data_IF_124674057680
#
_entry.id   IF_124674057680
#
_cell.length_a   1.000
_cell.length_b   1.000
_cell.length_c   1.000
_cell.angle_alpha   90.00
_cell.angle_beta   90.00
_cell.angle_gamma   90.00
#
_symmetry.space_group_name_H-M   'P 1'
#
loop_
_entity.id
_entity.type
_entity.pdbx_description
1 polymer ?
#
# COMPACT_ATOMS: atom_id res chain seq x y z
N UNK A 1 -20.49 -5.56 -40.46
CA UNK A 1 -20.18 -6.67 -40.13
C UNK A 1 -19.31 -5.85 -38.71
N UNK A 2 -19.49 -6.39 -37.62
CA UNK A 2 -19.37 -5.92 -36.10
C UNK A 2 -18.05 -5.80 -35.69
N UNK A 3 -16.99 -4.82 -36.06
CA UNK A 3 -15.77 -4.44 -35.06
C UNK A 3 -15.71 -4.83 -34.10
N UNK A 4 -15.25 -6.33 -33.80
CA UNK A 4 -15.16 -6.54 -32.00
C UNK A 4 -14.72 -5.32 -31.79
N UNK A 5 -14.79 -4.96 -30.70
CA UNK A 5 -13.51 -4.17 -30.10
C UNK A 5 -12.54 -5.03 -28.99
N UNK A 6 -11.46 -5.02 -29.48
CA UNK A 6 -10.42 -5.70 -29.15
C UNK A 6 -10.64 -5.81 -27.36
N UNK A 7 -10.47 -7.20 -26.93
CA UNK A 7 -10.74 -6.77 -25.11
C UNK A 7 -8.79 -5.85 -25.32
N UNK A 8 -9.46 -4.68 -24.71
CA UNK A 8 -8.12 -4.04 -24.53
C UNK A 8 -7.05 -4.36 -23.43
N UNK A 9 -6.47 -5.37 -24.09
CA UNK A 9 -5.01 -6.24 -23.30
C UNK A 9 -4.33 -5.11 -22.08
N UNK A 10 -4.33 -5.79 -21.14
CA UNK A 10 -3.86 -4.94 -19.89
C UNK A 10 -2.38 -5.02 -19.95
N UNK A 11 -1.16 -4.12 -20.35
CA UNK A 11 0.15 -4.75 -20.98
C UNK A 11 0.81 -4.51 -19.40
N UNK A 12 1.37 -5.98 -18.68
CA UNK A 12 2.08 -5.34 -17.43
C UNK A 12 3.35 -4.77 -18.07
N UNK A 13 4.03 -5.03 -16.74
CA UNK A 13 5.40 -4.42 -16.33
C UNK A 13 6.38 -5.51 -16.95
N UNK A 14 5.87 -6.82 -17.16
CA UNK A 14 6.84 -7.80 -17.77
C UNK A 14 6.51 -8.00 -19.43
N UNK A 15 5.11 -8.10 -19.56
CA UNK A 15 5.13 -8.01 -21.14
C UNK A 15 5.86 -6.66 -21.72
N UNK A 16 5.73 -5.20 -21.25
CA UNK A 16 6.39 -4.11 -21.43
C UNK A 16 8.33 -4.38 -21.11
N UNK A 17 8.25 -5.06 -20.57
CA UNK A 17 9.85 -5.37 -20.56
C UNK A 17 10.46 -6.26 -21.54
N UNK A 18 9.39 -7.44 -21.74
CA UNK A 18 9.62 -8.04 -22.87
C UNK A 18 9.87 -7.29 -24.27
N UNK A 19 9.39 -6.63 -24.54
CA UNK A 19 8.74 -5.54 -25.80
C UNK A 19 10.34 -4.39 -26.24
N UNK A 20 11.41 -4.71 -24.46
CA UNK A 20 12.54 -3.37 -25.42
C UNK A 20 12.51 -2.08 -25.12
N UNK A 21 13.30 -1.29 -25.89
CA UNK A 21 13.39 -0.07 -25.93
C UNK A 21 13.00 0.86 -24.60
N UNK A 22 13.63 0.52 -23.50
CA UNK A 22 12.89 0.94 -22.19
C UNK A 22 13.30 2.51 -21.98
N UNK A 23 13.81 2.77 -22.89
CA UNK A 23 14.04 4.33 -22.43
C UNK A 23 13.97 5.45 -23.14
N UNK A 24 13.27 4.85 -24.25
CA UNK A 24 12.87 5.89 -25.51
C UNK A 24 11.46 6.50 -25.33
N UNK A 25 11.17 7.91 -25.44
CA UNK A 25 10.30 9.09 -25.54
C UNK A 25 8.95 7.98 -25.27
N UNK A 26 8.36 8.19 -24.61
CA UNK A 26 6.67 7.82 -24.58
C UNK A 26 6.81 6.09 -24.32
N UNK A 27 7.99 5.19 -24.84
CA UNK A 27 7.99 3.71 -24.45
C UNK A 27 8.53 3.72 -22.98
N UNK A 28 8.59 4.32 -22.00
CA UNK A 28 9.41 4.04 -20.41
C UNK A 28 8.94 3.05 -20.04
N UNK A 29 9.76 2.25 -19.52
CA UNK A 29 9.62 1.21 -18.87
C UNK A 29 9.20 1.51 -17.50
N UNK A 30 9.96 2.67 -16.84
CA UNK A 30 9.50 3.23 -15.92
C UNK A 30 9.37 4.51 -15.71
N UNK A 31 9.05 5.05 -14.78
CA UNK A 31 7.97 6.35 -15.18
C UNK A 31 9.50 7.27 -14.78
N UNK A 32 9.92 8.44 -15.57
CA UNK A 32 11.02 8.96 -15.71
C UNK A 32 11.23 9.91 -14.57
N UNK A 33 10.25 10.81 -14.26
CA UNK A 33 9.62 11.75 -12.95
C UNK A 33 9.47 11.20 -11.88
N UNK A 34 9.03 9.84 -11.56
CA UNK A 34 8.82 9.51 -10.33
C UNK A 34 8.33 7.25 -10.58
N UNK A 35 9.20 7.28 -9.74
CA UNK A 35 9.20 5.58 -10.42
C UNK A 35 7.74 5.22 -9.78
N UNK A 36 7.22 5.90 -8.64
CA UNK A 36 6.28 5.53 -7.78
C UNK A 36 5.24 5.42 -8.83
N UNK A 37 5.19 6.58 -9.47
CA UNK A 37 3.45 7.27 -10.81
C UNK A 37 3.77 6.04 -11.81
N UNK A 38 2.53 5.60 -11.89
CA UNK A 38 2.27 4.88 -12.93
C UNK A 38 3.09 5.22 -14.41
N UNK A 39 3.52 4.30 -15.82
CA UNK A 39 3.59 4.91 -17.06
C UNK A 39 2.90 5.23 -17.54
N UNK A 40 2.74 5.63 -18.52
CA UNK A 40 1.72 6.31 -19.74
C UNK A 40 0.93 5.36 -19.82
N UNK A 41 1.66 3.87 -20.24
CA UNK A 41 0.88 2.99 -20.61
C UNK A 41 0.52 1.83 -19.73
N UNK A 42 0.35 2.14 -18.82
CA UNK A 42 0.25 1.47 -17.37
C UNK A 42 -1.40 1.54 -17.19
N UNK A 43 -2.78 0.67 -17.12
CA UNK A 43 -3.87 0.73 -16.90
C UNK A 43 -4.30 0.63 -15.55
N UNK A 44 -3.80 0.34 -14.79
CA UNK A 44 -3.80 0.10 -13.35
C UNK A 44 -3.39 1.40 -12.64
N UNK A 45 -4.00 0.78 -11.20
CA UNK A 45 -4.11 2.11 -10.64
C UNK A 45 -2.48 2.23 -10.25
N UNK A 46 -2.26 3.73 -9.43
CA UNK A 46 -0.66 3.50 -9.15
C UNK A 46 -0.16 2.83 -7.70
N UNK A 47 -1.22 2.53 -7.19
CA UNK A 47 -1.21 1.13 -5.95
C UNK A 47 -0.69 0.10 -6.48
N UNK A 48 -1.67 -0.89 -7.61
CA UNK A 48 -1.12 -1.96 -8.47
C UNK A 48 0.23 -1.77 -9.28
N UNK A 49 0.27 -0.58 -9.28
CA UNK A 49 1.85 -0.01 -10.04
C UNK A 49 2.79 -0.31 -9.44
N UNK A 50 2.72 0.31 -7.97
CA UNK A 50 3.88 -0.01 -6.80
C UNK A 50 3.99 -1.64 -6.71
N UNK A 51 2.67 -2.31 -6.21
CA UNK A 51 2.46 -3.61 -5.88
C UNK A 51 3.41 -4.44 -7.17
N UNK A 52 3.33 -4.25 -8.23
CA UNK A 52 3.74 -5.25 -9.39
C UNK A 52 4.94 -5.28 -9.59
N UNK A 53 5.48 -3.76 -9.38
CA UNK A 53 7.21 -3.34 -9.44
C UNK A 53 7.49 -4.49 -8.35
N UNK A 54 7.25 -3.92 -6.72
CA UNK A 54 7.68 -4.49 -5.72
C UNK A 54 7.98 -6.06 -5.85
N UNK A 55 6.65 -6.86 -6.40
CA UNK A 55 6.69 -8.06 -7.11
C UNK A 55 8.03 -8.71 -8.02
N UNK A 56 7.44 -7.39 -8.73
CA UNK A 56 8.99 -8.25 -10.18
C UNK A 56 10.06 -7.98 -9.03
N UNK A 57 10.78 -6.88 -8.54
CA UNK A 57 11.79 -6.73 -7.82
C UNK A 57 12.63 -7.91 -6.77
N UNK A 58 11.12 -8.56 -5.94
CA UNK A 58 11.46 -9.47 -4.93
C UNK A 58 11.49 -10.84 -5.83
N UNK A 59 10.94 -11.01 -7.22
CA UNK A 59 10.49 -12.31 -7.66
C UNK A 59 12.05 -12.85 -8.70
N UNK A 60 13.05 -11.53 -8.95
CA UNK A 60 13.56 -11.63 -9.62
C UNK A 60 14.80 -10.20 -9.72
N UNK A 61 15.12 -10.39 -8.46
CA UNK A 61 16.24 -9.53 -8.26
C UNK A 61 17.85 -8.92 -8.97
N UNK A 62 18.12 -9.79 -9.64
CA UNK A 62 19.22 -9.65 -10.69
C UNK A 62 18.44 -9.34 -11.73
N UNK A 63 17.59 -8.90 -12.68
CA UNK A 63 17.01 -8.27 -13.61
C UNK A 63 16.80 -6.70 -12.59
N UNK A 64 16.35 -6.83 -11.99
CA UNK A 64 15.36 -5.58 -11.15
C UNK A 64 16.92 -4.70 -11.27
N UNK A 65 18.20 -5.48 -10.57
CA UNK A 65 19.31 -4.27 -10.12
C UNK A 65 19.77 -4.20 -11.35
N UNK A 66 19.84 -4.92 -12.43
CA UNK A 66 19.73 -4.17 -13.85
C UNK A 66 18.83 -2.78 -14.54
N UNK A 67 18.03 -3.45 -14.48
CA UNK A 67 16.79 -1.90 -15.24
C UNK A 67 17.16 -0.82 -14.14
N UNK A 68 17.12 -1.17 -13.07
CA UNK A 68 17.08 0.27 -11.79
C UNK A 68 18.41 0.67 -11.92
N UNK A 69 19.69 -0.08 -12.04
CA UNK A 69 20.68 0.91 -12.17
C UNK A 69 20.65 1.40 -13.56
N UNK A 70 19.52 1.45 -15.20
CA UNK A 70 20.11 1.64 -16.22
C UNK A 70 18.40 3.01 -15.69
N UNK A 71 17.83 2.60 -14.78
CA UNK A 71 16.92 3.58 -14.33
C UNK A 71 17.22 4.98 -13.78
N UNK A 72 18.41 5.00 -13.05
CA UNK A 72 19.13 5.58 -12.35
C UNK A 72 19.96 6.72 -13.17
N UNK A 73 20.65 5.79 -14.04
CA UNK A 73 21.56 6.48 -15.19
C UNK A 73 20.94 7.54 -15.83
N UNK A 74 19.64 7.19 -16.47
CA UNK A 74 18.78 7.92 -17.52
C UNK A 74 17.87 8.99 -17.06
N UNK A 75 17.17 8.75 -15.59
CA UNK A 75 16.44 9.90 -15.06
C UNK A 75 17.43 10.82 -14.34
N UNK A 76 17.17 11.71 -14.87
CA UNK A 76 17.51 13.39 -14.14
C UNK A 76 16.66 13.69 -12.41
N UNK A 77 16.00 12.89 -11.76
CA UNK A 77 15.33 12.72 -10.46
C UNK A 77 16.27 11.66 -9.73
N UNK A 78 16.33 12.49 -8.35
CA UNK A 78 16.95 11.55 -7.70
C UNK A 78 15.82 10.47 -6.57
N UNK A 79 15.01 9.97 -7.62
CA UNK A 79 13.70 9.04 -6.85
C UNK A 79 14.12 7.70 -6.43
N UNK A 80 14.11 6.89 -5.12
CA UNK A 80 14.60 5.85 -5.23
C UNK A 80 13.27 5.39 -4.68
N UNK A 81 13.39 3.72 -5.58
CA UNK A 81 11.92 3.45 -5.03
C UNK A 81 12.15 2.69 -3.62
N UNK A 82 11.07 3.31 -2.78
CA UNK A 82 10.99 2.53 -1.62
C UNK A 82 10.44 1.66 -1.14
N UNK A 83 9.72 1.10 -1.57
CA UNK A 83 8.65 -0.33 -1.46
C UNK A 83 9.48 -1.90 -1.89
N UNK A 84 9.21 -2.19 -1.26
CA UNK A 84 9.67 -3.98 -1.20
C UNK A 84 8.92 -5.11 -0.73
N UNK A 85 9.08 -6.05 -1.26
CA UNK A 85 8.28 -7.23 -0.24
C UNK A 85 8.85 -8.22 0.61
N UNK A 86 8.51 -8.13 1.81
CA UNK A 86 9.25 -9.15 2.67
C UNK A 86 9.31 -10.98 2.54
N UNK A 87 9.59 -11.39 3.42
CA UNK A 87 9.85 -12.77 3.37
C UNK A 87 8.88 -13.51 3.04
N UNK A 88 7.62 -12.88 3.47
CA UNK A 88 6.31 -13.40 3.70
C UNK A 88 5.66 -12.84 2.65
N UNK A 89 5.90 -11.93 1.11
CA UNK A 89 5.51 -11.49 0.69
C UNK A 89 4.42 -9.82 0.92
N UNK A 90 4.36 -9.58 2.39
CA UNK A 90 3.97 -8.47 2.03
C UNK A 90 4.21 -7.74 1.46
N UNK A 91 3.66 -5.99 1.28
CA UNK A 91 3.98 -4.90 0.95
C UNK A 91 4.83 -4.21 1.82
N UNK A 92 5.76 -3.59 1.69
CA UNK A 92 6.26 -3.09 2.97
C UNK A 92 6.82 -1.10 1.96
N UNK A 93 7.39 -0.74 3.00
CA UNK A 93 8.32 1.09 2.58
C UNK A 93 9.07 1.35 3.75
N UNK A 94 10.46 1.80 3.01
CA UNK A 94 11.60 1.87 3.79
C UNK A 94 11.33 3.01 4.85
N UNK A 95 11.68 2.87 5.92
CA UNK A 95 11.62 4.22 6.77
C UNK A 95 10.05 3.98 7.25
N UNK A 96 8.92 3.43 6.87
CA UNK A 96 8.01 2.91 7.67
C UNK A 96 7.70 2.26 8.60
N UNK A 97 7.93 1.96 9.82
CA UNK A 97 8.47 0.84 10.48
C UNK A 97 6.94 0.63 11.32
N UNK A 98 5.69 1.65 11.52
CA UNK A 98 4.52 1.76 12.09
C UNK A 98 3.53 1.33 10.64
N UNK A 99 2.66 -0.08 10.34
CA UNK A 99 2.44 -0.27 9.33
C UNK A 99 0.89 -0.62 9.49
N UNK A 100 0.48 -0.96 11.22
CA UNK A 100 -0.61 -1.80 11.19
C UNK A 100 -1.32 -0.50 12.30
N UNK A 101 -2.68 -0.32 11.66
CA UNK A 101 -4.04 0.53 12.31
C UNK A 101 -4.39 -0.80 13.72
N UNK A 102 -3.86 -0.53 14.52
CA UNK A 102 -4.23 -1.07 15.77
C UNK A 102 -5.71 -0.41 16.00
N UNK A 103 -6.71 -1.35 16.47
CA UNK A 103 -7.95 -0.82 17.09
C UNK A 103 -8.31 -1.54 17.84
N UNK A 104 -8.72 -1.08 19.36
CA UNK A 104 -9.25 -1.83 20.78
C UNK A 104 -10.04 -1.09 21.38
N UNK A 105 -10.64 -1.87 22.43
CA UNK A 105 -12.02 -1.07 23.10
C UNK A 105 -11.16 0.17 24.32
N UNK A 106 -11.91 1.16 24.25
CA UNK A 106 -11.30 1.96 25.45
C UNK A 106 -12.20 1.20 27.08
N UNK A 107 -11.15 0.95 27.53
CA UNK A 107 -11.81 0.25 28.78
C UNK A 107 -12.36 -0.75 28.70
N UNK A 108 -13.13 -1.39 28.06
CA UNK A 108 -13.96 -2.07 27.63
C UNK A 108 -13.27 -3.31 26.45
N UNK A 109 -13.14 -4.52 26.34
CA UNK A 109 -12.49 -5.48 24.98
C UNK A 109 -13.86 -4.95 24.36
N UNK A 110 -13.34 -4.94 22.77
CA UNK A 110 -14.59 -5.23 21.54
C UNK A 110 -14.93 -6.89 21.35
N UNK A 111 -15.81 -7.02 20.96
CA UNK A 111 -16.18 -8.27 20.67
C UNK A 111 -16.25 -8.57 19.24
N UNK A 112 -15.93 -9.61 18.83
CA UNK A 112 -15.66 -10.01 17.69
C UNK A 112 -16.15 -9.52 16.27
N UNK A 113 -17.11 -9.43 16.91
CA UNK A 113 -18.57 -9.09 15.80
C UNK A 113 -18.53 -7.49 15.16
N UNK A 114 -17.87 -6.61 16.32
CA UNK A 114 -17.69 -5.40 16.14
C UNK A 114 -16.29 -5.32 15.40
N UNK A 115 -15.39 -5.81 16.03
CA UNK A 115 -13.76 -5.99 14.99
C UNK A 115 -13.97 -6.27 13.79
N UNK A 116 -14.63 -7.66 13.50
CA UNK A 116 -14.85 -8.23 11.96
C UNK A 116 -15.83 -6.83 11.41
N UNK A 117 -16.69 -6.30 11.22
CA UNK A 117 -17.43 -5.10 11.27
C UNK A 117 -16.34 -3.80 10.85
N UNK A 118 -15.23 -3.32 11.59
CA UNK A 118 -14.53 -2.54 11.62
C UNK A 118 -13.51 -2.92 10.08
N UNK A 119 -13.13 -3.78 10.45
CA UNK A 119 -12.14 -4.70 9.43
C UNK A 119 -12.53 -4.65 8.33
N UNK A 120 -14.06 -4.99 7.59
CA UNK A 120 -14.59 -4.85 6.93
C UNK A 120 -14.76 -3.37 6.32
N UNK A 121 -15.31 -2.48 6.76
CA UNK A 121 -15.82 -1.14 6.66
C UNK A 121 -13.88 -0.50 6.16
N UNK A 122 -12.90 -0.68 6.86
CA UNK A 122 -11.86 -0.54 6.75
C UNK A 122 -11.07 -1.07 5.13
N UNK A 123 -11.70 -1.95 4.94
CA UNK A 123 -11.18 -2.74 3.73
C UNK A 123 -11.85 -2.28 2.81
N UNK A 124 -13.47 -1.67 2.37
CA UNK A 124 -13.92 -0.94 1.15
C UNK A 124 -13.45 0.42 1.50
N UNK A 125 -12.46 0.85 2.33
CA UNK A 125 -11.82 2.33 1.97
C UNK A 125 -10.38 2.36 2.13
N UNK A 126 -9.81 0.68 1.75
CA UNK A 126 -8.21 0.37 1.85
C UNK A 126 -7.88 1.07 0.84
N UNK A 127 -7.90 1.46 -0.61
CA UNK A 127 -7.30 2.13 -1.35
C UNK A 127 -7.32 3.89 -1.20
N UNK A 128 -8.00 4.19 -0.14
CA UNK A 128 -7.74 5.78 0.20
C UNK A 128 -7.25 5.86 1.16
N UNK A 129 -7.39 4.67 2.47
CA UNK A 129 -5.95 4.44 3.43
C UNK A 129 -4.78 4.06 3.01
N UNK A 130 -4.63 3.76 2.17
CA UNK A 130 -3.13 3.37 1.57
C UNK A 130 -2.67 4.91 1.31
N UNK A 131 -3.43 5.62 0.40
CA UNK A 131 -3.10 6.99 0.04
C UNK A 131 -2.63 7.96 0.75
N UNK A 132 -3.64 7.95 2.15
CA UNK A 132 -3.20 8.83 3.12
C UNK A 132 -2.35 8.72 4.04
N UNK A 133 -1.79 6.76 4.31
CA UNK A 133 -0.95 6.28 4.97
C UNK A 133 0.32 6.92 4.59
N UNK A 134 0.35 6.74 2.93
CA UNK A 134 1.90 7.30 2.09
C UNK A 134 2.03 8.89 2.44
N UNK A 135 1.18 9.51 2.82
CA UNK A 135 1.44 11.13 3.29
C UNK A 135 1.44 11.07 4.74
N UNK A 136 0.87 10.46 5.49
CA UNK A 136 1.25 9.92 6.67
C UNK A 136 2.87 9.53 7.27
N UNK A 137 3.35 9.03 6.67
CA UNK A 137 4.84 8.67 6.81
C UNK A 137 5.71 10.04 6.53
N UNK A 138 5.67 10.95 5.93
CA UNK A 138 5.91 12.35 5.90
C UNK A 138 5.97 13.04 6.39
N UNK A 139 4.13 13.28 7.32
CA UNK A 139 4.21 14.36 7.96
C UNK A 139 5.06 14.46 9.46
N UNK A 140 4.63 15.51 9.82
CA UNK A 140 5.43 15.94 11.47
C UNK A 140 4.35 15.19 12.43
N UNK A 141 4.98 15.23 13.55
CA UNK A 141 4.31 14.58 14.84
C UNK A 141 2.87 15.45 15.25
N UNK A 142 2.60 16.67 14.68
CA UNK A 142 1.14 17.14 15.11
C UNK A 142 0.32 16.79 13.52
N UNK A 143 1.01 16.82 12.42
CA UNK A 143 -0.19 16.04 11.35
C UNK A 143 -0.34 14.71 11.41
N UNK A 144 0.42 14.38 12.29
CA UNK A 144 0.35 12.45 12.28
C UNK A 144 -0.98 12.29 13.79
N UNK A 145 -0.63 13.40 14.16
CA UNK A 145 -1.66 13.65 15.17
C UNK A 145 -3.31 13.57 14.96
N UNK A 146 -3.14 14.88 14.16
CA UNK A 146 -4.45 14.72 12.91
C UNK A 146 -4.98 13.80 12.34
N UNK A 147 -4.26 13.32 11.88
CA UNK A 147 -4.52 11.80 10.56
C UNK A 147 -5.13 10.67 11.68
N UNK A 148 -4.54 10.49 12.72
CA UNK A 148 -4.77 9.77 14.00
C UNK A 148 -6.38 9.65 14.13
N UNK A 149 -6.91 11.19 14.97
CA UNK A 149 -7.47 11.48 15.00
C UNK A 149 -8.70 11.44 13.96
N UNK A 150 -8.41 11.71 13.44
CA UNK A 150 -9.65 11.62 11.88
C UNK A 150 -10.05 10.46 11.23
N UNK A 151 -8.97 9.09 11.75
CA UNK A 151 -9.39 7.75 11.23
C UNK A 151 -10.02 7.33 12.73
N UNK A 152 -9.54 7.70 13.73
CA UNK A 152 -10.08 7.01 15.15
C UNK A 152 -11.63 7.77 15.10
N UNK A 153 -12.24 8.93 14.26
CA UNK A 153 -13.26 9.39 14.51
C UNK A 153 -14.07 8.95 13.75
N UNK A 154 -13.60 8.54 11.99
CA UNK A 154 -14.05 7.93 11.23
C UNK A 154 -14.73 6.46 11.95
N UNK A 155 -13.89 6.01 12.08
CA UNK A 155 -14.12 4.34 12.96
C UNK A 155 -15.29 4.81 14.14
N UNK A 156 -15.38 5.21 15.05
CA UNK A 156 -16.07 5.80 15.68
C UNK A 156 -17.75 6.19 15.52
N UNK A 157 -17.73 6.86 14.94
CA UNK A 157 -18.86 7.38 13.79
C UNK A 157 -19.60 5.94 13.21
N UNK A 158 -19.10 5.06 12.99
CA UNK A 158 -19.43 4.22 12.52
C UNK A 158 -19.85 2.31 13.26
N UNK A 159 -19.67 3.06 14.56
CA UNK A 159 -19.71 2.38 15.63
C UNK A 159 -20.59 2.33 16.77
N UNK A 160 -21.79 1.68 17.33
CA UNK A 160 -23.06 2.19 18.08
C UNK A 160 -22.36 2.01 19.45
N UNK A 161 -21.78 3.28 19.80
CA UNK A 161 -22.03 3.91 21.39
C UNK A 161 -20.38 3.27 22.23
N UNK A 162 -19.90 2.47 22.49
CA UNK A 162 -18.74 2.12 22.38
C UNK A 162 -17.23 3.32 22.30
N UNK A 163 -16.07 3.26 23.25
CA UNK A 163 -15.14 3.94 23.22
C UNK A 163 -14.03 2.84 22.68
N UNK A 164 -13.01 3.48 21.81
CA UNK A 164 -12.30 2.83 21.01
C UNK A 164 -10.94 3.89 20.80
N UNK A 165 -9.92 3.04 21.14
CA UNK A 165 -8.66 3.46 20.67
C UNK A 165 -7.97 2.73 19.42
N UNK A 166 -7.49 4.01 18.94
CA UNK A 166 -6.87 3.48 17.85
C UNK A 166 -4.94 4.33 17.46
N UNK A 167 -4.53 2.77 17.37
CA UNK A 167 -2.75 3.56 17.62
C UNK A 167 -2.42 3.12 16.75
N UNK A 168 -1.12 2.87 16.23
CA UNK A 168 -0.01 2.35 14.74
C UNK A 168 0.73 1.48 15.46
N UNK A 169 0.88 0.57 14.95
CA UNK A 169 1.48 -0.71 15.44
C UNK A 169 2.76 -0.95 14.61
N UNK A 170 3.86 -1.71 15.02
CA UNK A 170 4.73 -1.61 14.16
C UNK A 170 4.93 -4.00 13.99
N UNK A 171 4.20 -4.55 14.64
CA UNK A 171 4.20 -5.53 14.54
C UNK A 171 2.77 -6.71 15.30
N UNK A 172 2.68 -7.85 14.96
CA UNK A 172 1.11 -7.93 15.57
C UNK A 172 1.44 -8.97 17.18
N UNK A 173 3.01 -8.81 17.14
CA UNK A 173 3.86 -9.33 18.40
C UNK A 173 3.42 -8.52 19.65
N UNK A 174 3.06 -7.12 19.35
CA UNK A 174 2.16 -6.07 20.17
C UNK A 174 0.87 -6.49 20.54
N UNK A 175 0.29 -7.48 20.35
CA UNK A 175 -0.46 -8.03 20.67
C UNK A 175 -1.02 -9.08 22.37
N UNK A 176 -1.89 -8.90 22.75
CA UNK A 176 -1.87 -10.18 23.66
C UNK A 176 -2.81 -11.37 23.62
N UNK A 177 -2.57 -11.52 22.28
CA UNK A 177 -3.41 -12.75 21.53
C UNK A 177 -4.95 -12.52 21.99
N UNK A 178 -5.87 -11.99 22.80
CA UNK A 178 -7.24 -12.40 23.52
C UNK A 178 -8.30 -12.49 22.49
N UNK A 179 -7.78 -12.18 21.61
CA UNK A 179 -9.07 -11.90 20.54
C UNK A 179 -10.25 -10.47 20.47
N UNK A 180 -9.47 -9.55 21.37
CA UNK A 180 -10.40 -8.15 21.48
C UNK A 180 -9.61 -6.80 20.31
N UNK A 181 -8.46 -7.10 19.52
CA UNK A 181 -7.97 -6.41 19.47
C UNK A 181 -7.88 -6.45 17.60
N UNK A 182 -8.10 -5.31 16.60
CA UNK A 182 -7.95 -5.51 14.95
C UNK A 182 -6.66 -5.14 14.82
N UNK A 183 -5.69 -5.53 14.19
CA UNK A 183 -4.65 -5.12 13.06
C UNK A 183 -4.92 -5.13 11.91
N UNK A 184 -5.09 -3.87 10.88
CA UNK A 184 -5.64 -3.39 9.98
C UNK A 184 -4.01 -3.28 8.56
N UNK A 185 -3.84 -4.21 8.00
CA UNK A 185 -2.19 -3.77 7.35
C UNK A 185 -2.54 -2.52 6.47
N UNK A 186 -1.72 -1.15 6.81
CA UNK A 186 -2.33 -0.15 5.27
C UNK A 186 -1.63 -0.46 3.93
N UNK A 187 -0.72 -1.00 4.08
CA UNK A 187 -0.38 -1.71 2.80
C UNK A 187 -0.58 -2.26 1.99
N UNK A 188 -1.44 -3.60 2.74
CA UNK A 188 -1.91 -5.21 2.44
C UNK A 188 -3.25 -4.99 2.15
N UNK A 189 -3.91 -3.94 2.36
CA UNK A 189 -5.54 -4.37 2.53
C UNK A 189 -5.62 -6.24 3.36
N UNK A 190 -5.16 -5.99 4.53
CA UNK A 190 -5.68 -7.37 5.01
C UNK A 190 -5.79 -6.89 6.89
N UNK A 191 -7.22 -7.04 7.38
CA UNK A 191 -6.98 -7.20 8.65
C UNK A 191 -6.85 -8.72 9.40
N UNK A 192 -6.36 -8.39 10.66
CA UNK A 192 -6.71 -9.81 11.26
C UNK A 192 -6.97 -9.12 12.91
N UNK A 193 -7.67 -10.08 13.15
CA UNK A 193 -8.07 -9.98 15.28
C UNK A 193 -7.41 -10.73 15.40
N UNK A 194 -6.23 -10.54 16.74
CA UNK A 194 -5.83 -11.48 17.68
C UNK A 194 -6.26 -10.95 19.15
#
# INVERSE_FOLDING_TARGET
>A
MGSKKEADIHSSFIDRLKDGGWWRANNELLNMFDIHKRPSYYKGTAKEWIEEIATFAYLYPGEWDEIYKQYRSMSKHEFSFHFYRNEEGYLRMTGADEVYLKVAGEGEPLSHEVLDRIGRMLSEHAEKLFYTFLEYVGMDDPEQKCWMERIEKNIQENLTGQGLAVTMAETLDESAFEGNELYFDLLNNLYIIL
#
